data_IF_423021388018
#
_entry.id   IF_423021388018
#
_cell.length_a   1.000
_cell.length_b   1.000
_cell.length_c   1.000
_cell.angle_alpha   90.00
_cell.angle_beta   90.00
_cell.angle_gamma   90.00
#
_symmetry.space_group_name_H-M   'P 1'
#
loop_
_entity.id
_entity.type
_entity.pdbx_description
1 polymer ?
#
# COMPACT_ATOMS: atom_id res chain seq x y z
N UNK A 1 4.59 -12.85 20.49
CA UNK A 1 3.41 -13.71 19.74
C UNK A 1 2.90 -12.29 18.96
N UNK A 2 2.96 -11.15 19.34
CA UNK A 2 2.07 -10.31 18.26
C UNK A 2 2.54 -10.06 17.04
N UNK A 3 3.81 -10.47 16.22
CA UNK A 3 4.10 -9.96 15.20
C UNK A 3 3.15 -10.68 14.06
N UNK A 4 2.29 -12.13 14.07
CA UNK A 4 1.39 -12.73 13.61
C UNK A 4 0.04 -11.93 13.25
N UNK A 5 0.33 -10.47 13.93
CA UNK A 5 -1.41 -10.08 14.34
C UNK A 5 -1.12 -8.72 12.94
N UNK A 6 -0.35 -8.39 12.27
CA UNK A 6 -0.27 -6.86 12.01
C UNK A 6 -1.21 -6.84 10.83
N UNK A 7 -1.47 -7.70 10.40
CA UNK A 7 -2.27 -7.84 9.14
C UNK A 7 -3.81 -8.09 9.77
N UNK A 8 -4.04 -8.22 10.81
CA UNK A 8 -5.65 -8.40 11.11
C UNK A 8 -6.14 -7.32 12.04
N UNK A 9 -5.09 -5.94 12.34
CA UNK A 9 -5.58 -4.60 13.06
C UNK A 9 -7.13 -4.56 13.03
N UNK A 10 -8.17 -4.69 12.09
CA UNK A 10 -9.70 -4.04 11.68
C UNK A 10 -9.81 -5.35 12.59
N UNK A 11 -9.79 -6.67 11.99
CA UNK A 11 -10.22 -7.81 12.34
C UNK A 11 -10.06 -8.32 13.80
N UNK A 12 -9.25 -7.77 14.63
CA UNK A 12 -8.72 -7.34 16.15
C UNK A 12 -9.46 -6.98 16.69
N UNK A 13 -9.70 -5.42 16.33
CA UNK A 13 -10.87 -4.49 16.55
C UNK A 13 -12.16 -4.73 16.45
N UNK A 14 -12.49 -5.37 15.21
CA UNK A 14 -14.27 -5.79 15.54
C UNK A 14 -14.45 -7.17 16.20
N UNK A 15 -13.30 -7.96 16.64
CA UNK A 15 -13.65 -9.34 17.09
C UNK A 15 -13.82 -8.46 18.74
N UNK A 16 -12.70 -7.47 19.21
CA UNK A 16 -12.86 -7.03 20.20
C UNK A 16 -14.05 -6.12 20.89
N UNK A 17 -14.26 -5.49 19.77
CA UNK A 17 -15.45 -4.94 19.51
C UNK A 17 -16.77 -5.98 20.03
N UNK A 18 -16.58 -7.33 19.34
CA UNK A 18 -17.89 -8.13 19.41
C UNK A 18 -18.19 -9.06 20.88
N UNK A 19 -16.80 -9.07 21.09
CA UNK A 19 -16.51 -9.76 22.69
C UNK A 19 -16.89 -8.54 23.82
N UNK A 20 -16.97 -7.26 23.57
CA UNK A 20 -17.11 -6.40 24.71
C UNK A 20 -18.65 -6.46 24.00
N UNK A 21 -19.53 -6.12 23.42
CA UNK A 21 -20.81 -5.64 23.09
C UNK A 21 -20.95 -7.11 23.62
N UNK A 22 -20.82 -8.29 23.50
CA UNK A 22 -21.52 -9.51 23.89
C UNK A 22 -21.32 -10.08 25.11
N UNK A 23 -20.04 -8.98 26.46
CA UNK A 23 -19.96 -9.00 27.53
C UNK A 23 -19.11 -10.10 28.02
N UNK A 24 -17.94 -10.83 27.29
CA UNK A 24 -17.48 -11.27 27.46
C UNK A 24 -15.77 -10.56 27.91
N UNK A 25 -15.58 -10.06 27.58
CA UNK A 25 -14.55 -8.66 27.98
C UNK A 25 -14.93 -7.27 28.24
N UNK A 26 -14.09 -7.05 29.98
CA UNK A 26 -14.27 -5.72 30.35
C UNK A 26 -13.94 -4.36 28.98
N UNK A 27 -14.25 -3.31 29.38
CA UNK A 27 -14.19 -2.20 28.90
C UNK A 27 -12.83 -2.09 29.32
N UNK A 28 -11.88 -2.41 30.14
CA UNK A 28 -10.59 -1.79 30.17
C UNK A 28 -10.18 -2.82 29.06
N UNK A 29 -10.56 -4.11 29.03
CA UNK A 29 -9.89 -5.41 28.59
C UNK A 29 -9.96 -4.65 26.57
N UNK A 30 -11.08 -4.21 26.43
CA UNK A 30 -11.30 -3.53 25.10
C UNK A 30 -10.18 -2.58 24.60
N UNK A 31 -10.06 -1.27 25.64
CA UNK A 31 -9.47 -0.44 25.19
C UNK A 31 -7.90 -0.95 25.56
N UNK A 32 -7.35 -1.82 26.31
CA UNK A 32 -5.96 -2.88 26.13
C UNK A 32 -6.17 -2.98 24.49
N UNK A 33 -6.93 -3.79 24.21
CA UNK A 33 -6.93 -4.14 22.56
C UNK A 33 -7.04 -3.53 22.19
N UNK A 34 -7.23 -2.31 21.85
CA UNK A 34 -7.18 -0.91 20.69
C UNK A 34 -6.02 -0.26 20.96
N UNK A 35 -5.50 -0.36 21.95
CA UNK A 35 -4.34 0.55 21.93
C UNK A 35 -3.32 -0.10 21.52
N UNK A 36 -3.34 -1.53 22.04
CA UNK A 36 -1.95 -2.35 21.20
C UNK A 36 -2.03 -2.76 20.01
N UNK A 37 -3.32 -2.78 19.40
CA UNK A 37 -3.75 -3.07 17.72
C UNK A 37 -2.72 -2.38 16.84
N UNK A 38 -1.98 -1.42 16.96
CA UNK A 38 -1.37 -0.78 15.69
C UNK A 38 -0.45 -0.25 16.76
N UNK A 39 0.65 -0.87 16.91
CA UNK A 39 1.52 -1.06 17.58
C UNK A 39 3.41 -0.56 17.56
N UNK A 40 3.09 0.28 16.00
CA UNK A 40 4.26 1.15 15.60
C UNK A 40 3.75 2.08 14.66
N UNK A 41 4.50 3.07 14.13
CA UNK A 41 4.88 3.85 13.31
C UNK A 41 4.64 3.26 11.80
N UNK A 42 4.21 4.32 10.93
CA UNK A 42 4.11 3.59 9.77
C UNK A 42 2.14 3.48 9.50
N UNK A 43 2.05 3.11 8.00
CA UNK A 43 0.38 2.51 7.99
C UNK A 43 -0.10 1.18 8.23
N UNK A 44 0.98 0.37 7.86
CA UNK A 44 0.56 -1.29 7.79
C UNK A 44 1.98 -2.35 7.85
N UNK A 45 1.93 -3.25 8.26
CA UNK A 45 2.93 -4.33 8.33
C UNK A 45 2.62 -5.05 7.56
N UNK A 46 1.28 -5.39 6.32
CA UNK A 46 1.35 -6.09 4.92
C UNK A 46 1.11 -5.44 3.86
N UNK A 47 0.60 -6.26 3.18
CA UNK A 47 0.48 -5.46 1.50
C UNK A 47 -0.78 -4.85 1.69
N UNK A 48 -1.77 -4.54 2.16
CA UNK A 48 -3.26 -4.01 2.60
C UNK A 48 -2.92 -2.94 1.67
N UNK A 49 -4.08 -1.77 1.37
CA UNK A 49 -4.36 -1.18 0.35
C UNK A 49 -3.38 0.20 0.49
N UNK A 50 -2.79 0.65 1.75
CA UNK A 50 -2.50 1.53 1.68
C UNK A 50 -0.63 1.27 1.21
N UNK A 51 0.03 0.26 1.72
CA UNK A 51 1.34 -0.74 0.91
C UNK A 51 1.40 -0.38 -0.43
N UNK A 52 0.28 -1.26 -1.26
CA UNK A 52 -0.01 -1.35 -2.30
C UNK A 52 -0.23 -0.16 -3.45
N UNK A 53 -0.81 0.73 -2.41
CA UNK A 53 -1.45 2.17 -3.65
C UNK A 53 0.38 2.87 -3.11
N UNK A 54 1.15 3.17 -2.56
CA UNK A 54 2.29 3.39 -2.17
C UNK A 54 3.02 2.54 -3.02
N UNK A 55 3.05 1.55 -3.46
CA UNK A 55 3.91 0.38 -4.41
C UNK A 55 3.68 1.15 -5.60
N UNK A 56 1.98 0.50 -5.95
CA UNK A 56 1.63 1.62 -7.28
C UNK A 56 2.13 2.74 -7.70
N UNK A 57 2.20 3.53 -6.99
CA UNK A 57 2.30 5.06 -7.15
C UNK A 57 3.84 5.58 -7.58
N UNK A 58 4.86 4.60 -6.96
CA UNK A 58 6.09 4.46 -7.07
C UNK A 58 6.24 3.81 -9.19
N UNK A 59 5.54 2.92 -8.70
CA UNK A 59 5.81 2.03 -10.28
C UNK A 59 5.10 3.12 -11.51
N UNK A 60 3.99 3.73 -11.03
CA UNK A 60 3.83 4.72 -11.64
C UNK A 60 4.87 6.04 -12.79
N UNK A 61 6.00 6.20 -11.40
CA UNK A 61 6.88 7.39 -11.31
C UNK A 61 6.15 8.79 -10.75
N UNK A 62 5.42 8.58 -10.18
CA UNK A 62 4.79 9.61 -9.22
C UNK A 62 5.40 9.62 -7.79
N UNK A 63 5.57 8.92 -7.64
CA UNK A 63 6.81 8.94 -6.01
C UNK A 63 8.55 8.59 -6.70
N UNK A 64 9.21 8.94 -5.22
CA UNK A 64 10.63 8.62 -5.25
C UNK A 64 10.86 7.46 -5.70
N UNK A 65 12.22 6.74 -6.03
CA UNK A 65 12.56 5.42 -6.11
C UNK A 65 12.49 5.27 -4.45
N UNK A 66 12.11 3.83 -3.98
CA UNK A 66 12.10 3.30 -2.86
C UNK A 66 11.31 3.75 -1.74
N UNK A 67 10.86 4.93 -2.10
CA UNK A 67 9.49 5.67 -1.04
C UNK A 67 8.75 4.83 -0.64
N UNK A 68 8.06 3.03 -1.43
CA UNK A 68 7.35 1.92 -0.85
C UNK A 68 7.34 1.51 -0.01
N UNK A 69 8.92 1.32 0.16
CA UNK A 69 9.86 0.16 0.68
C UNK A 69 10.34 0.49 1.66
N UNK A 70 10.88 1.79 1.89
CA UNK A 70 11.36 2.11 3.26
C UNK A 70 10.64 2.47 4.65
N UNK A 71 11.21 1.39 5.52
CA UNK A 71 10.17 1.58 6.57
C UNK A 71 10.05 3.41 7.16
N UNK A 72 8.94 3.46 8.11
CA UNK A 72 8.54 4.81 8.21
C UNK A 72 9.33 5.34 9.20
N UNK A 73 10.30 4.72 9.85
CA UNK A 73 11.01 5.24 10.82
C UNK A 73 12.27 5.18 10.36
N UNK A 74 12.46 4.71 9.17
CA UNK A 74 13.88 4.53 8.95
C UNK A 74 14.89 5.94 8.40
N UNK A 75 16.28 5.87 8.72
CA UNK A 75 17.05 6.76 8.30
C UNK A 75 16.99 7.24 6.72
N UNK A 76 17.13 6.16 6.02
CA UNK A 76 16.55 6.25 4.41
C UNK A 76 15.43 6.78 4.44
N UNK A 77 14.35 6.97 5.01
CA UNK A 77 12.80 7.41 4.67
C UNK A 77 13.01 8.83 5.15
N UNK A 78 14.34 9.52 6.05
CA UNK A 78 14.10 10.72 6.36
C UNK A 78 15.05 11.26 5.30
N UNK A 79 16.32 10.19 5.13
CA UNK A 79 17.27 11.13 3.74
C UNK A 79 15.52 11.44 2.42
N UNK A 80 14.90 10.92 2.08
CA UNK A 80 14.06 10.55 1.34
C UNK A 80 13.51 12.06 1.44
N UNK A 81 13.05 12.75 2.67
CA UNK A 81 12.27 13.81 2.22
C UNK A 81 13.14 14.97 2.21
N UNK A 82 14.69 14.99 2.15
CA UNK A 82 15.49 15.92 1.66
C UNK A 82 15.42 16.49 0.34
N UNK A 83 15.04 14.79 -0.59
CA UNK A 83 14.99 15.08 -2.03
C UNK A 83 13.58 15.51 -2.54
N UNK A 84 12.63 15.36 -1.59
CA UNK A 84 11.31 15.91 -2.34
C UNK A 84 11.49 17.42 -2.84
N UNK A 85 12.22 18.21 -2.20
CA UNK A 85 12.16 19.61 -2.32
C UNK A 85 12.76 19.88 -3.99
N UNK A 86 14.15 19.56 -3.90
CA UNK A 86 14.54 19.86 -5.61
C UNK A 86 14.03 18.82 -6.40
N UNK A 87 13.18 17.45 -6.15
CA UNK A 87 12.05 16.95 -6.98
C UNK A 87 11.54 17.68 -7.76
N UNK A 88 10.51 18.45 -6.47
CA UNK A 88 9.42 19.15 -7.05
C UNK A 88 9.99 20.25 -8.12
N UNK A 89 10.95 21.26 -7.41
CA UNK A 89 11.71 22.43 -7.62
C UNK A 89 11.98 21.66 -9.15
N UNK A 90 12.50 20.18 -9.66
CA UNK A 90 12.86 20.30 -11.22
C UNK A 90 11.64 20.07 -11.91
N UNK A 91 10.44 19.55 -11.48
CA UNK A 91 9.06 19.05 -12.50
C UNK A 91 8.66 20.81 -12.65
N UNK A 92 8.63 21.56 -11.52
CA UNK A 92 8.38 22.72 -12.22
C UNK A 92 8.71 23.64 -13.07
N UNK A 93 10.24 23.46 -12.84
CA UNK A 93 11.41 24.06 -14.01
C UNK A 93 11.12 23.28 -15.75
N UNK A 94 10.82 22.08 -15.48
CA UNK A 94 10.56 21.53 -16.82
C UNK A 94 9.33 21.64 -17.09
N UNK A 95 7.78 21.99 -16.17
CA UNK A 95 6.63 22.78 -17.01
C UNK A 95 6.16 20.49 -17.02
N UNK A 96 6.71 19.50 -16.27
CA UNK A 96 5.97 18.43 -15.74
C UNK A 96 5.56 18.36 -15.10
N UNK A 97 3.97 17.64 -15.85
CA UNK A 97 2.84 17.61 -15.14
C UNK A 97 2.24 16.38 -14.47
N UNK A 98 1.63 15.63 -13.84
CA UNK A 98 1.34 14.36 -13.75
C UNK A 98 0.91 14.01 -14.95
N UNK A 99 0.10 14.37 -15.71
CA UNK A 99 -0.65 13.97 -16.76
C UNK A 99 0.67 13.43 -17.81
N UNK A 100 2.03 13.95 -17.63
CA UNK A 100 2.90 13.81 -18.64
C UNK A 100 3.72 12.21 -17.94
N UNK A 101 3.45 12.31 -16.67
CA UNK A 101 4.37 10.90 -16.34
C UNK A 101 2.94 9.95 -16.18
N UNK A 102 1.69 9.60 -16.63
CA UNK A 102 0.71 8.80 -16.20
C UNK A 102 0.98 8.60 -17.63
N UNK A 103 0.73 7.51 -18.26
CA UNK A 103 0.62 6.57 -19.10
C UNK A 103 0.35 5.20 -19.07
N UNK A 104 -0.20 4.89 -20.21
CA UNK A 104 -1.44 3.68 -19.69
C UNK A 104 -0.13 2.73 -19.32
N UNK A 105 1.22 2.93 -19.91
CA UNK A 105 2.36 1.75 -19.63
C UNK A 105 2.39 2.34 -18.71
N UNK A 106 2.67 3.24 -17.73
CA UNK A 106 2.60 3.83 -16.04
C UNK A 106 1.65 2.61 -15.81
N UNK A 107 0.60 2.60 -15.77
CA UNK A 107 -0.50 1.96 -14.92
C UNK A 107 -0.61 0.69 -15.46
N UNK A 108 0.17 -0.10 -16.59
CA UNK A 108 0.46 -1.48 -16.85
C UNK A 108 1.50 -1.80 -15.59
N UNK A 109 2.32 -1.04 -15.67
CA UNK A 109 3.43 -1.31 -14.74
C UNK A 109 3.47 -1.63 -13.44
N UNK A 110 2.19 -0.50 -12.95
CA UNK A 110 1.63 -0.34 -11.40
C UNK A 110 1.07 -1.62 -11.13
N UNK A 111 -0.47 -2.06 -12.14
CA UNK A 111 -0.54 -3.42 -12.13
C UNK A 111 -0.17 -4.91 -12.08
N UNK A 112 1.63 -4.33 -12.65
CA UNK A 112 2.12 -5.96 -13.00
C UNK A 112 2.65 -5.95 -11.33
N UNK A 113 3.06 -4.98 -11.11
CA UNK A 113 3.66 -4.60 -9.71
C UNK A 113 3.16 -5.33 -8.43
N UNK A 114 1.96 -4.60 -8.93
CA UNK A 114 0.82 -5.01 -7.40
C UNK A 114 0.40 -6.67 -7.53
N UNK A 115 0.57 -6.77 -8.60
CA UNK A 115 0.19 -8.70 -8.91
C UNK A 115 1.09 -9.40 -8.57
N UNK A 116 2.15 -8.95 -9.10
CA UNK A 116 3.57 -9.44 -8.07
C UNK A 116 3.68 -9.58 -6.69
N UNK A 117 3.49 -8.34 -6.12
CA UNK A 117 3.30 -8.46 -4.43
C UNK A 117 2.05 -8.68 -4.24
N UNK A 118 0.98 -9.76 -4.56
CA UNK A 118 -0.05 -10.05 -3.46
C UNK A 118 -1.18 -8.87 -3.74
N UNK A 119 -1.23 -8.10 -4.21
CA UNK A 119 -1.87 -6.30 -3.22
C UNK A 119 -3.25 -6.80 -3.09
N UNK A 120 -3.45 -5.38 -2.54
CA UNK A 120 -4.89 -5.18 -2.07
C UNK A 120 -6.05 -5.15 -3.14
N UNK A 121 -7.26 -5.73 -3.26
CA UNK A 121 -7.84 -5.51 -4.42
C UNK A 121 -8.60 -4.58 -4.60
N UNK A 122 -8.80 -3.50 -3.39
CA UNK A 122 -8.80 -2.28 -3.45
C UNK A 122 -7.77 -1.54 -4.35
N UNK A 123 -7.14 -1.59 -4.53
CA UNK A 123 -6.03 -0.90 -5.77
C UNK A 123 -6.61 -0.96 -7.34
N UNK A 124 -7.59 -1.89 -7.24
CA UNK A 124 -8.34 -2.04 -8.95
C UNK A 124 -9.07 -0.46 -9.05
N UNK A 125 -9.90 -0.39 -7.87
CA UNK A 125 -10.76 0.65 -7.38
C UNK A 125 -10.07 2.14 -8.11
N UNK A 126 -8.78 2.21 -7.23
CA UNK A 126 -8.31 3.27 -7.01
C UNK A 126 -7.40 3.45 -8.48
N UNK A 127 -7.13 2.71 -9.06
CA UNK A 127 -6.19 2.77 -10.44
C UNK A 127 -7.34 3.31 -11.75
N UNK A 128 -8.23 2.26 -11.54
CA UNK A 128 -9.22 2.58 -12.11
C UNK A 128 -10.17 4.14 -11.99
N UNK A 129 -10.18 4.77 -11.04
CA UNK A 129 -10.38 6.02 -10.64
C UNK A 129 -9.33 7.05 -11.61
N UNK A 130 -8.06 6.49 -10.99
CA UNK A 130 -6.95 7.14 -11.60
C UNK A 130 -6.95 7.47 -12.99
N UNK A 131 -6.94 6.20 -13.84
CA UNK A 131 -7.41 6.66 -15.13
C UNK A 131 -8.65 6.84 -16.09
N UNK A 132 -9.82 7.07 -14.87
CA UNK A 132 -10.51 8.11 -15.71
C UNK A 132 -10.48 9.51 -15.48
N UNK A 133 -10.18 9.68 -14.10
CA UNK A 133 -9.31 11.42 -13.88
C UNK A 133 -8.38 11.57 -14.96
N UNK A 134 -7.40 11.08 -15.83
CA UNK A 134 -6.46 10.96 -16.45
C UNK A 134 -6.73 10.65 -17.75
N UNK A 135 -8.68 10.56 -17.90
CA UNK A 135 -8.62 10.09 -19.45
C UNK A 135 -8.01 9.04 -19.62
N UNK A 136 -7.58 8.37 -19.55
CA UNK A 136 -6.83 7.21 -20.04
C UNK A 136 -7.66 5.57 -20.25
N UNK A 137 -7.80 5.46 -21.44
CA UNK A 137 -8.67 4.06 -21.37
C UNK A 137 -8.35 2.86 -21.30
N UNK A 138 -8.56 2.50 -19.61
CA UNK A 138 -8.01 1.05 -19.02
C UNK A 138 -9.24 0.58 -17.93
N UNK A 139 -9.39 -0.30 -18.88
CA UNK A 139 -10.42 -1.46 -18.01
C UNK A 139 -10.30 -2.35 -17.19
N UNK A 140 -11.22 -2.94 -16.13
CA UNK A 140 -11.06 -4.02 -15.67
C UNK A 140 -10.71 -5.06 -16.54
N UNK A 141 -10.73 -5.35 -17.59
CA UNK A 141 -10.26 -6.58 -18.41
C UNK A 141 -8.90 -6.21 -18.93
N UNK A 142 -8.27 -5.49 -18.77
CA UNK A 142 -6.67 -4.88 -18.50
C UNK A 142 -6.08 -5.64 -17.17
N UNK A 143 -6.79 -5.32 -16.02
CA UNK A 143 -5.99 -6.08 -14.83
C UNK A 143 -6.33 -7.57 -15.45
N UNK A 144 -7.40 -8.06 -15.69
CA UNK A 144 -7.34 -9.27 -16.01
C UNK A 144 -6.07 -10.17 -17.13
N UNK A 145 -6.11 -9.36 -17.87
CA UNK A 145 -5.07 -9.64 -19.02
C UNK A 145 -3.35 -9.59 -18.85
N UNK A 146 -3.28 -8.55 -17.30
CA UNK A 146 -1.82 -8.36 -16.76
C UNK A 146 -1.67 -9.60 -16.06
N UNK A 147 -2.84 -9.72 -15.14
CA UNK A 147 -2.86 -10.72 -14.04
C UNK A 147 -2.48 -12.19 -14.79
N UNK A 148 -3.12 -12.50 -15.83
CA UNK A 148 -3.03 -13.46 -16.73
C UNK A 148 -1.81 -14.38 -17.20
N UNK A 149 -0.36 -13.49 -17.30
CA UNK A 149 0.98 -13.15 -17.34
C UNK A 149 1.93 -12.72 -16.58
N UNK A 150 1.50 -12.25 -15.67
CA UNK A 150 2.25 -11.59 -14.32
C UNK A 150 2.36 -13.11 -13.29
N UNK A 151 3.72 -13.14 -13.12
CA UNK A 151 3.57 -14.61 -12.00
C UNK A 151 3.42 -13.74 -10.46
N UNK A 152 2.49 -14.42 -9.40
CA UNK A 152 2.74 -13.99 -7.82
C UNK A 152 3.90 -14.75 -7.42
N UNK A 153 4.78 -13.74 -6.68
CA UNK A 153 6.19 -13.88 -6.61
C UNK A 153 5.88 -13.47 -4.78
N UNK A 154 5.47 -12.53 -4.17
CA UNK A 154 5.98 -12.29 -2.83
C UNK A 154 4.42 -12.80 -1.79
N UNK A 155 4.58 -13.93 -1.00
CA UNK A 155 3.79 -14.42 0.10
C UNK A 155 3.90 -13.50 1.15
N UNK A 156 3.27 -12.46 0.78
CA UNK A 156 2.65 -11.48 1.48
C UNK A 156 1.22 -11.25 2.43
N UNK A 157 1.30 -10.68 3.71
CA UNK A 157 -0.24 -10.47 4.40
C UNK A 157 -0.93 -9.79 3.72
N UNK A 158 -2.16 -9.89 3.50
CA UNK A 158 -2.93 -10.75 4.72
C UNK A 158 -3.30 -12.34 3.70
N UNK A 159 -3.05 -12.03 2.74
CA UNK A 159 -3.16 -13.46 2.18
C UNK A 159 -1.56 -14.64 2.49
N UNK A 160 -0.77 -14.09 2.85
CA UNK A 160 0.70 -14.86 2.21
C UNK A 160 1.25 -14.88 3.87
N UNK A 161 2.36 -15.15 4.01
CA UNK A 161 2.82 -15.49 5.39
C UNK A 161 3.26 -14.31 6.08
N UNK A 162 4.32 -13.78 5.08
CA UNK A 162 5.08 -12.72 5.20
C UNK A 162 4.60 -11.45 5.50
N UNK A 163 5.59 -10.68 6.44
CA UNK A 163 5.52 -9.12 6.46
C UNK A 163 6.10 -8.09 5.49
N UNK A 164 5.71 -7.07 5.78
CA UNK A 164 7.07 -5.80 4.85
C UNK A 164 8.17 -5.91 5.36
N UNK A 165 8.50 -6.01 6.72
CA UNK A 165 9.33 -6.08 6.94
C UNK A 165 10.34 -7.27 6.69
N UNK A 166 9.75 -8.50 6.25
CA UNK A 166 10.99 -9.46 5.74
C UNK A 166 10.85 -9.29 4.21
N UNK A 167 10.31 -8.29 3.55
CA UNK A 167 10.72 -7.95 2.41
C UNK A 167 12.09 -6.79 2.04
N UNK A 168 12.16 -6.28 3.03
CA UNK A 168 12.91 -4.91 3.12
C UNK A 168 14.49 -5.98 3.32
#
# INVERSE_FOLDING_TARGET
>A
IMAGLVGSEMCIRDRAWGQKVSGKISDKDYENVISKSCPGPGACGGMYTANTMASAIEAMGLSLPYNSSNPAISIDKSEEKLKISSSIINLIKNDIKPLDILTKKSIENAVKLITVLGGSTNAVLHILAICKTANIDFSIDDFQRISNCTPFLADLKPSGKFLMEDLH
#
